data_IF_822171887110
#
_entry.id   IF_822171887110
#
_cell.length_a   1.000
_cell.length_b   1.000
_cell.length_c   1.000
_cell.angle_alpha   90.00
_cell.angle_beta   90.00
_cell.angle_gamma   90.00
#
_symmetry.space_group_name_H-M   'P 1'
#
loop_
_entity.id
_entity.type
_entity.pdbx_description
1 polymer ?
#
# COMPACT_ATOMS: atom_id res chain seq x y z
N UNK A 1 91.59 16.41 -55.02
CA UNK A 1 91.24 17.07 -53.98
C UNK A 1 92.48 17.03 -52.76
N UNK A 2 93.66 16.68 -52.99
CA UNK A 2 94.47 16.23 -52.21
C UNK A 2 95.70 17.20 -52.03
N UNK A 3 95.15 18.40 -52.27
CA UNK A 3 96.98 19.22 -52.89
C UNK A 3 96.36 20.48 -51.74
N UNK A 4 95.57 20.66 -50.85
CA UNK A 4 95.76 21.33 -49.52
C UNK A 4 96.13 21.32 -48.27
N UNK A 5 96.07 19.84 -48.32
CA UNK A 5 96.69 19.17 -46.61
C UNK A 5 98.27 19.57 -46.57
N UNK A 6 98.61 19.63 -47.50
CA UNK A 6 100.24 19.64 -47.65
C UNK A 6 101.21 20.41 -47.26
N UNK A 7 100.20 21.80 -47.58
CA UNK A 7 100.45 23.15 -47.41
C UNK A 7 100.92 23.24 -46.17
N UNK A 8 99.52 23.59 -45.15
CA UNK A 8 99.23 23.59 -43.89
C UNK A 8 100.24 22.46 -43.29
N UNK A 9 100.56 21.29 -43.72
CA UNK A 9 101.77 20.02 -42.46
C UNK A 9 103.18 20.84 -42.49
N UNK A 10 103.51 21.67 -44.04
CA UNK A 10 104.79 21.84 -44.01
C UNK A 10 105.27 23.06 -42.97
N UNK A 11 104.17 23.90 -42.72
CA UNK A 11 104.42 25.55 -41.73
C UNK A 11 104.15 24.75 -40.55
N UNK A 12 103.22 23.98 -40.82
CA UNK A 12 102.99 23.78 -39.35
C UNK A 12 104.35 22.46 -38.34
N UNK A 13 105.24 22.02 -39.38
CA UNK A 13 106.41 21.47 -38.57
C UNK A 13 107.45 22.83 -38.61
N UNK A 14 107.54 23.34 -39.70
CA UNK A 14 108.52 24.53 -39.83
C UNK A 14 108.06 25.38 -38.32
N UNK A 15 107.22 25.74 -37.71
CA UNK A 15 106.69 26.44 -36.82
C UNK A 15 107.16 25.88 -35.36
N UNK A 16 106.81 24.15 -35.42
CA UNK A 16 107.18 23.46 -33.92
C UNK A 16 108.76 22.85 -34.67
N UNK A 17 109.43 22.75 -35.61
CA UNK A 17 111.14 22.73 -35.29
C UNK A 17 111.72 24.13 -36.40
N UNK A 18 112.27 25.11 -35.85
CA UNK A 18 112.46 26.28 -36.66
C UNK A 18 114.07 26.42 -36.56
N UNK A 19 114.73 25.66 -35.96
CA UNK A 19 116.08 25.40 -35.75
C UNK A 19 116.72 23.86 -35.92
N UNK A 20 117.92 24.05 -36.54
CA UNK A 20 118.64 22.69 -36.31
C UNK A 20 118.22 22.05 -35.35
N UNK A 21 118.99 22.65 -34.00
CA UNK A 21 118.81 22.09 -32.65
C UNK A 21 117.68 21.56 -31.81
N UNK A 22 116.51 22.15 -32.80
CA UNK A 22 115.50 21.64 -32.13
C UNK A 22 114.50 20.63 -33.07
N UNK A 23 115.41 20.08 -33.91
CA UNK A 23 114.88 18.52 -34.46
C UNK A 23 115.66 17.51 -33.56
N UNK A 24 116.19 17.99 -32.18
CA UNK A 24 116.30 17.07 -31.28
C UNK A 24 114.87 16.47 -30.88
N UNK A 25 113.86 17.50 -30.46
CA UNK A 25 112.84 17.39 -29.88
C UNK A 25 111.46 16.53 -30.94
N UNK A 26 111.86 16.14 -32.61
CA UNK A 26 111.28 15.52 -32.74
C UNK A 26 110.72 14.15 -32.17
N UNK A 27 111.40 13.42 -31.42
CA UNK A 27 111.05 11.94 -30.87
C UNK A 27 110.54 12.22 -29.76
N UNK A 28 110.42 13.33 -29.00
CA UNK A 28 109.34 13.86 -27.91
C UNK A 28 107.92 14.09 -28.60
N UNK A 29 107.95 15.10 -29.11
CA UNK A 29 106.77 15.21 -30.47
C UNK A 29 106.28 14.07 -31.23
N UNK A 30 106.96 13.51 -31.54
CA UNK A 30 105.91 12.23 -32.15
C UNK A 30 105.66 10.71 -31.33
N UNK A 31 106.09 11.00 -30.32
CA UNK A 31 105.94 10.08 -28.80
C UNK A 31 104.65 10.98 -28.19
N UNK A 32 104.41 12.15 -28.21
CA UNK A 32 102.98 12.81 -28.11
C UNK A 32 101.91 13.10 -29.05
N UNK A 33 102.43 12.99 -30.14
CA UNK A 33 101.66 12.74 -31.38
C UNK A 33 100.91 11.38 -31.14
N UNK A 34 101.93 10.43 -31.26
CA UNK A 34 101.55 8.98 -30.98
C UNK A 34 100.55 8.51 -29.86
N UNK A 35 100.81 9.37 -28.96
CA UNK A 35 100.19 9.26 -27.65
C UNK A 35 98.66 9.72 -27.64
N UNK A 36 98.19 10.81 -28.11
CA UNK A 36 97.21 12.06 -28.55
C UNK A 36 96.67 10.64 -29.52
N UNK A 37 97.07 10.09 -30.68
CA UNK A 37 96.70 9.48 -31.67
C UNK A 37 95.88 8.59 -30.93
N UNK A 38 96.38 7.56 -29.87
CA UNK A 38 96.22 6.70 -29.14
C UNK A 38 94.61 6.27 -28.25
N UNK A 39 95.34 7.97 -27.72
CA UNK A 39 94.44 8.49 -26.72
C UNK A 39 92.78 8.72 -27.79
N UNK A 40 92.76 9.45 -28.66
CA UNK A 40 91.84 9.26 -29.53
C UNK A 40 90.94 8.25 -30.09
N UNK A 41 91.72 7.66 -30.44
CA UNK A 41 91.70 6.19 -31.20
C UNK A 41 91.02 5.75 -30.08
N UNK A 42 91.27 5.47 -28.81
CA UNK A 42 90.65 4.76 -27.94
C UNK A 42 89.36 5.54 -27.14
N UNK A 43 88.90 6.52 -27.13
CA UNK A 43 88.33 7.60 -27.11
C UNK A 43 86.92 6.90 -27.99
N UNK A 44 87.55 7.31 -29.47
CA UNK A 44 86.53 7.06 -30.51
C UNK A 44 85.94 5.38 -30.28
N UNK A 45 86.67 4.79 -30.17
CA UNK A 45 86.48 3.02 -29.70
C UNK A 45 85.48 3.27 -29.09
N UNK A 46 85.73 3.64 -27.60
CA UNK A 46 84.95 3.52 -26.23
C UNK A 46 83.16 4.11 -26.51
N UNK A 47 83.39 5.35 -27.46
CA UNK A 47 82.16 5.76 -27.59
C UNK A 47 81.53 5.14 -28.68
N UNK A 48 82.14 4.50 -29.94
CA UNK A 48 81.45 3.82 -30.81
C UNK A 48 80.84 2.22 -30.30
N UNK A 49 81.50 1.94 -29.44
CA UNK A 49 81.12 0.64 -28.78
C UNK A 49 80.22 1.30 -27.44
N UNK A 50 80.29 2.09 -26.76
CA UNK A 50 78.72 2.67 -25.99
C UNK A 50 77.58 3.01 -26.80
N UNK A 51 77.78 3.92 -27.67
CA UNK A 51 76.12 4.32 -28.72
C UNK A 51 75.83 3.12 -29.31
N UNK A 52 77.08 2.00 -29.94
CA UNK A 52 76.52 0.78 -30.56
C UNK A 52 75.65 -0.40 -29.14
N UNK A 53 75.95 -0.18 -27.68
CA UNK A 53 75.68 -0.86 -27.40
C UNK A 53 74.48 0.14 -26.46
N UNK A 54 74.25 1.37 -26.72
CA UNK A 54 72.98 1.55 -26.34
C UNK A 54 72.02 1.72 -27.27
N UNK A 55 72.12 2.21 -28.24
CA UNK A 55 71.27 1.75 -29.66
C UNK A 55 70.72 0.44 -29.63
N UNK A 56 71.66 -0.53 -29.36
CA UNK A 56 71.04 -2.14 -28.85
C UNK A 56 69.52 -2.29 -28.28
N UNK A 57 70.33 -1.43 -26.57
CA UNK A 57 69.83 -1.60 -25.65
C UNK A 57 68.08 -0.53 -25.77
N UNK A 58 68.02 0.65 -26.05
CA UNK A 58 67.03 0.97 -26.61
C UNK A 58 65.78 0.51 -27.76
N UNK A 59 66.15 -0.52 -28.29
CA UNK A 59 65.84 -1.10 -29.43
C UNK A 59 64.75 -2.53 -28.93
N UNK A 60 65.80 -2.92 -27.78
CA UNK A 60 65.52 -4.13 -26.64
C UNK A 60 64.59 -3.26 -25.71
N UNK A 61 64.56 -2.51 -25.30
CA UNK A 61 63.82 -1.96 -24.53
C UNK A 61 62.34 -1.62 -24.91
N UNK A 62 62.45 -0.75 -26.32
CA UNK A 62 61.01 -0.45 -27.14
C UNK A 62 60.56 -1.85 -27.38
N UNK A 63 61.28 -3.10 -27.65
CA UNK A 63 60.45 -3.99 -28.57
C UNK A 63 59.71 -4.59 -27.36
N UNK A 64 60.21 -4.64 -25.78
CA UNK A 64 59.50 -4.65 -24.90
C UNK A 64 58.43 -4.48 -24.60
N UNK A 65 58.39 -3.15 -24.37
CA UNK A 65 57.81 -1.73 -23.96
C UNK A 65 56.49 -2.24 -25.35
N UNK A 66 56.79 -2.15 -26.55
CA UNK A 66 55.48 -2.53 -27.49
C UNK A 66 54.83 -4.09 -27.08
N UNK A 67 55.60 -5.22 -26.66
CA UNK A 67 55.23 -6.64 -26.33
C UNK A 67 54.43 -6.17 -25.37
N UNK A 68 54.67 -5.58 -23.91
CA UNK A 68 53.95 -5.63 -23.01
C UNK A 68 52.46 -4.83 -23.31
N UNK A 69 52.23 -3.38 -23.99
CA UNK A 69 51.56 -2.78 -24.43
C UNK A 69 50.61 -3.56 -25.10
N UNK A 70 50.53 -4.74 -26.16
CA UNK A 70 50.04 -5.33 -27.14
C UNK A 70 49.47 -6.40 -25.79
N UNK A 71 49.87 -7.21 -24.93
CA UNK A 71 49.62 -7.94 -23.88
C UNK A 71 48.83 -7.04 -23.00
N UNK A 72 48.77 -5.92 -22.39
CA UNK A 72 47.81 -5.64 -22.27
C UNK A 72 46.43 -4.63 -23.04
N UNK A 73 46.73 -4.38 -23.67
CA UNK A 73 45.78 -4.25 -24.93
C UNK A 73 44.51 -6.08 -25.43
N UNK A 74 45.24 -7.07 -25.32
CA UNK A 74 44.45 -8.17 -25.29
C UNK A 74 43.73 -8.15 -23.72
N UNK A 75 44.44 -8.09 -22.93
CA UNK A 75 44.26 -7.99 -21.18
C UNK A 75 42.94 -7.16 -21.54
N UNK A 76 42.80 -5.99 -21.77
CA UNK A 76 41.62 -4.83 -21.97
C UNK A 76 40.21 -5.74 -22.39
N UNK A 77 41.12 -5.85 -23.68
CA UNK A 77 39.82 -6.75 -24.24
C UNK A 77 39.23 -8.12 -23.81
N UNK A 78 39.97 -8.44 -23.26
CA UNK A 78 39.48 -9.92 -22.53
C UNK A 78 38.36 -9.41 -21.07
N UNK A 79 38.94 -8.50 -20.68
CA UNK A 79 38.07 -8.10 -19.65
C UNK A 79 37.18 -7.18 -19.81
N UNK A 80 36.75 -6.84 -20.63
CA UNK A 80 35.47 -5.64 -21.75
C UNK A 80 34.81 -7.08 -21.96
N UNK A 81 35.04 -8.18 -22.81
CA UNK A 81 34.01 -9.19 -23.49
C UNK A 81 34.01 -9.99 -22.69
N UNK A 82 34.47 -9.94 -21.03
CA UNK A 82 33.98 -10.79 -20.00
C UNK A 82 32.79 -9.43 -18.93
N UNK A 83 33.10 -8.57 -19.12
CA UNK A 83 32.05 -7.65 -18.47
C UNK A 83 30.83 -7.80 -19.47
N UNK A 84 30.73 -7.06 -20.49
CA UNK A 84 29.50 -7.32 -21.51
C UNK A 84 28.54 -9.31 -20.93
N UNK A 85 29.54 -9.86 -21.14
CA UNK A 85 28.97 -11.75 -20.93
C UNK A 85 28.17 -11.64 -19.33
N UNK A 86 28.86 -10.54 -18.75
CA UNK A 86 28.69 -10.62 -17.29
C UNK A 86 27.57 -9.99 -16.88
N UNK A 87 27.48 -8.68 -17.54
CA UNK A 87 26.18 -7.98 -17.87
C UNK A 87 24.61 -8.56 -18.40
N UNK A 88 25.63 -9.10 -19.42
CA UNK A 88 23.94 -10.13 -20.35
C UNK A 88 23.28 -11.17 -19.00
N UNK A 89 24.12 -11.76 -18.73
CA UNK A 89 23.93 -12.34 -17.58
C UNK A 89 23.38 -11.95 -16.45
N UNK A 90 23.75 -11.12 -15.63
CA UNK A 90 23.03 -10.18 -15.04
C UNK A 90 21.86 -10.01 -14.84
N UNK A 91 21.52 -9.38 -16.38
CA UNK A 91 20.10 -8.96 -17.00
C UNK A 91 19.59 -10.07 -17.21
N UNK A 92 19.64 -10.78 -17.40
CA UNK A 92 18.92 -12.22 -17.43
C UNK A 92 18.39 -12.56 -16.04
N UNK A 93 19.38 -12.89 -14.92
CA UNK A 93 19.10 -13.48 -13.76
C UNK A 93 18.04 -11.89 -12.63
N UNK A 94 18.51 -10.83 -13.01
CA UNK A 94 17.36 -10.18 -12.51
C UNK A 94 15.55 -10.04 -13.54
N UNK A 95 15.60 -10.55 -14.71
CA UNK A 95 14.98 -10.88 -15.49
C UNK A 95 13.83 -11.80 -14.50
N UNK A 96 14.06 -12.82 -14.76
CA UNK A 96 14.05 -13.98 -14.06
C UNK A 96 13.71 -13.72 -12.58
N UNK A 97 14.31 -13.53 -11.83
CA UNK A 97 14.13 -12.71 -10.21
C UNK A 97 12.90 -11.86 -10.40
N UNK A 98 12.73 -11.16 -11.19
CA UNK A 98 11.24 -9.93 -11.38
C UNK A 98 9.69 -10.81 -11.64
N UNK A 99 9.96 -11.82 -12.84
CA UNK A 99 8.92 -13.31 -12.95
C UNK A 99 8.89 -13.70 -11.90
N UNK A 100 9.50 -14.41 -10.47
CA UNK A 100 9.63 -15.19 -9.12
C UNK A 100 8.74 -14.41 -8.86
N UNK A 101 9.09 -12.83 -8.81
CA UNK A 101 8.30 -12.07 -7.93
C UNK A 101 6.89 -11.51 -7.92
N UNK A 102 6.64 -11.63 -9.67
CA UNK A 102 5.12 -11.56 -9.88
C UNK A 102 4.35 -12.74 -9.53
N UNK A 103 4.97 -13.95 -9.66
CA UNK A 103 4.82 -15.38 -9.16
C UNK A 103 4.24 -15.33 -7.93
N UNK A 104 4.75 -15.22 -7.04
CA UNK A 104 5.02 -14.58 -5.50
C UNK A 104 3.94 -14.05 -5.12
N UNK A 105 3.51 -12.72 -5.81
CA UNK A 105 2.52 -11.33 -5.43
C UNK A 105 0.62 -12.12 -6.27
N UNK A 106 1.33 -12.59 -6.92
CA UNK A 106 -0.12 -13.24 -7.44
C UNK A 106 -1.03 -14.24 -6.61
N UNK A 107 0.54 -15.68 -6.61
CA UNK A 107 -0.11 -16.55 -5.23
C UNK A 107 -0.60 -16.03 -4.32
N UNK A 108 0.56 -15.14 -3.52
CA UNK A 108 0.38 -14.61 -2.12
C UNK A 108 -1.38 -13.66 -1.79
N UNK A 109 -1.80 -13.18 -3.24
CA UNK A 109 -2.71 -12.31 -3.45
C UNK A 109 -4.39 -13.74 -3.67
N UNK A 110 -3.79 -14.50 -4.26
CA UNK A 110 -5.13 -15.92 -4.84
C UNK A 110 -5.15 -16.57 -3.05
N UNK A 111 -4.18 -17.13 -2.34
CA UNK A 111 -3.78 -17.39 -1.17
C UNK A 111 -4.84 -16.47 -0.38
N UNK A 112 -4.39 -15.10 -0.18
CA UNK A 112 -5.24 -14.14 0.87
C UNK A 112 -6.96 -13.89 0.36
N UNK A 113 -7.34 -14.36 -0.82
CA UNK A 113 -8.06 -14.08 -1.50
C UNK A 113 -8.69 -15.26 -1.30
N UNK A 114 -8.64 -16.74 -1.13
CA UNK A 114 -9.18 -18.01 -1.10
C UNK A 114 -9.67 -18.15 0.22
N UNK A 115 -8.39 -17.69 1.38
CA UNK A 115 -8.63 -17.89 2.44
C UNK A 115 -9.44 -16.73 3.07
N UNK A 116 -10.11 -15.69 3.15
CA UNK A 116 -11.34 -14.59 2.96
C UNK A 116 -12.34 -14.96 2.57
N UNK A 117 -12.25 -16.24 1.47
CA UNK A 117 -13.39 -16.67 0.99
C UNK A 117 -13.98 -17.78 1.82
N UNK A 118 -13.00 -18.73 2.47
CA UNK A 118 -13.49 -19.50 3.15
C UNK A 118 -13.82 -18.89 4.56
N UNK A 119 -13.28 -17.99 4.71
CA UNK A 119 -13.80 -17.17 6.26
C UNK A 119 -15.38 -16.49 6.09
N UNK A 120 -15.53 -16.37 5.01
CA UNK A 120 -16.70 -15.58 4.45
C UNK A 120 -18.12 -16.81 4.28
N UNK A 121 -17.63 -17.56 4.28
CA UNK A 121 -18.31 -18.62 3.95
C UNK A 121 -19.13 -19.26 5.26
N UNK A 122 -17.91 -19.72 6.06
CA UNK A 122 -17.97 -19.75 7.45
C UNK A 122 -18.89 -18.74 8.28
N UNK A 123 -18.25 -17.83 7.97
CA UNK A 123 -19.33 -16.88 8.78
C UNK A 123 -21.01 -16.53 8.67
N UNK A 124 -20.89 -16.57 7.22
CA UNK A 124 -22.22 -17.17 6.64
C UNK A 124 -23.28 -18.07 7.16
N UNK A 125 -22.78 -18.81 7.28
CA UNK A 125 -22.69 -20.22 7.61
C UNK A 125 -23.42 -19.90 9.71
N UNK A 126 -22.74 -19.70 10.18
CA UNK A 126 -22.32 -19.24 11.40
C UNK A 126 -24.05 -18.45 12.06
N UNK A 127 -23.94 -16.90 11.08
CA UNK A 127 -24.57 -16.24 10.79
C UNK A 127 -26.25 -16.59 10.65
N UNK A 128 -26.18 -17.49 10.15
CA UNK A 128 -27.55 -18.43 9.56
C UNK A 128 -27.63 -19.45 10.96
N UNK A 129 -27.45 -19.89 11.66
CA UNK A 129 -27.40 -20.36 12.89
C UNK A 129 -27.76 -19.50 14.12
N UNK A 130 -27.34 -18.60 14.24
CA UNK A 130 -27.08 -17.74 15.21
C UNK A 130 -28.63 -16.74 14.82
N UNK A 131 -29.14 -16.53 13.58
CA UNK A 131 -30.45 -16.12 13.57
C UNK A 131 -31.59 -16.93 13.40
N UNK A 132 -31.31 -18.38 13.50
CA UNK A 132 -32.59 -19.53 13.35
C UNK A 132 -32.55 -19.71 14.58
N UNK A 133 -31.48 -19.57 15.62
CA UNK A 133 -31.74 -19.54 17.42
C UNK A 133 -32.04 -18.25 17.61
N UNK A 134 -32.03 -17.24 17.34
CA UNK A 134 -32.51 -15.52 17.92
C UNK A 134 -31.66 -15.17 18.94
N UNK A 135 -30.14 -15.57 18.67
CA UNK A 135 -29.00 -15.04 19.39
C UNK A 135 -28.59 -14.03 18.93
N UNK A 136 -29.60 -12.98 19.64
CA UNK A 136 -29.64 -11.61 18.99
C UNK A 136 -28.07 -10.86 18.63
N UNK A 137 -27.58 -10.84 20.08
CA UNK A 137 -26.15 -10.29 20.40
C UNK A 137 -25.09 -10.57 19.37
N UNK A 138 -25.16 -12.29 19.35
CA UNK A 138 -23.64 -12.48 18.77
C UNK A 138 -24.06 -12.44 16.71
N UNK A 139 -25.49 -12.18 16.75
CA UNK A 139 -25.74 -12.42 15.18
C UNK A 139 -25.57 -10.58 14.70
N UNK A 140 -25.62 -9.97 15.86
CA UNK A 140 -24.87 -8.59 15.54
C UNK A 140 -23.70 -8.40 14.70
N UNK A 141 -23.34 -8.92 15.79
CA UNK A 141 -21.25 -8.70 15.97
C UNK A 141 -21.01 -9.50 14.68
N UNK A 142 -21.82 -10.70 14.72
CA UNK A 142 -21.32 -11.46 13.12
C UNK A 142 -21.69 -10.95 11.81
N UNK A 143 -22.98 -10.73 11.67
CA UNK A 143 -23.38 -9.34 10.80
C UNK A 143 -22.35 -8.46 10.15
N UNK A 144 -22.12 -7.63 11.21
CA UNK A 144 -20.98 -6.91 11.18
C UNK A 144 -19.93 -7.04 10.51
N UNK A 145 -19.16 -8.58 10.84
CA UNK A 145 -18.01 -8.98 10.40
C UNK A 145 -18.34 -9.95 8.86
N UNK A 146 -19.48 -9.90 8.86
CA UNK A 146 -19.88 -10.85 7.14
C UNK A 146 -20.08 -9.50 6.22
N UNK A 147 -20.40 -8.13 6.51
CA UNK A 147 -20.45 -7.03 5.97
C UNK A 147 -18.92 -6.46 5.85
N UNK A 148 -18.38 -6.57 6.28
CA UNK A 148 -16.92 -6.15 6.26
C UNK A 148 -16.38 -6.82 5.44
N UNK A 149 -16.41 -8.38 5.28
CA UNK A 149 -16.02 -9.16 4.68
C UNK A 149 -16.23 -9.26 3.46
N UNK A 150 -17.64 -9.25 3.66
CA UNK A 150 -18.40 -8.80 1.68
C UNK A 150 -17.76 -7.39 0.89
N UNK A 151 -17.31 -6.52 2.05
CA UNK A 151 -16.46 -5.28 1.21
C UNK A 151 -14.96 -5.76 0.39
N UNK A 152 -14.85 -6.41 1.05
CA UNK A 152 -13.49 -6.96 0.28
C UNK A 152 -13.44 -7.57 -1.20
N UNK A 153 -14.69 -8.56 -1.49
CA UNK A 153 -14.99 -8.92 -2.09
C UNK A 153 -16.03 -7.90 -3.57
N UNK A 154 -15.73 -6.99 -3.33
CA UNK A 154 -16.74 -6.06 -4.44
C UNK A 154 -15.91 -5.87 -5.40
N UNK A 155 -15.08 -5.86 -5.76
CA UNK A 155 -13.99 -6.12 -7.54
C UNK A 155 -14.52 -7.62 -8.01
N UNK A 156 -15.06 -8.63 -7.41
CA UNK A 156 -15.56 -10.28 -7.72
C UNK A 156 -17.20 -10.55 -7.83
N UNK A 157 -17.61 -9.40 -7.72
CA UNK A 157 -19.21 -9.24 -7.57
C UNK A 157 -19.87 -10.14 -9.46
N UNK A 158 -18.94 -10.33 -10.01
CA UNK A 158 -19.39 -11.40 -11.05
C UNK A 158 -19.28 -12.57 -11.02
N UNK A 159 -18.35 -13.34 -9.85
CA UNK A 159 -18.57 -14.41 -9.67
C UNK A 159 -19.46 -15.04 -9.08
N UNK A 160 -20.35 -16.75 -9.25
CA UNK A 160 -21.46 -16.51 -9.25
C UNK A 160 -21.49 -17.40 -7.67
N UNK A 161 -20.01 -18.15 -7.70
CA UNK A 161 -20.15 -18.02 -5.97
C UNK A 161 -19.90 -16.83 -4.57
N UNK A 162 -19.62 -16.23 -5.29
CA UNK A 162 -19.81 -14.63 -4.42
C UNK A 162 -21.28 -14.69 -4.62
N UNK A 163 -22.03 -13.97 -5.40
CA UNK A 163 -23.18 -13.83 -5.96
C UNK A 163 -24.02 -14.55 -5.15
N UNK A 164 -24.13 -16.08 -5.23
CA UNK A 164 -24.66 -16.56 -4.03
C UNK A 164 -24.53 -16.41 -2.86
N UNK A 165 -23.39 -15.76 -2.12
CA UNK A 165 -22.98 -15.82 -0.99
C UNK A 165 -23.59 -14.57 -0.01
N UNK A 166 -23.60 -13.46 -1.32
CA UNK A 166 -24.22 -12.04 -1.04
C UNK A 166 -25.54 -12.38 -1.47
N UNK A 167 -26.72 -13.04 -1.94
CA UNK A 167 -27.91 -13.62 -1.66
C UNK A 167 -28.28 -14.03 -0.34
N UNK A 168 -27.47 -15.43 -0.39
CA UNK A 168 -27.67 -15.53 1.35
C UNK A 168 -27.84 -14.77 2.48
N UNK A 169 -26.30 -13.77 2.01
CA UNK A 169 -26.55 -13.23 3.46
C UNK A 169 -27.49 -12.21 3.80
N UNK A 170 -28.10 -11.18 2.10
CA UNK A 170 -29.41 -10.88 2.10
C UNK A 170 -30.60 -11.15 2.66
N UNK A 171 -30.74 -13.01 2.54
CA UNK A 171 -32.30 -13.41 2.78
C UNK A 171 -31.65 -13.58 5.09
N UNK A 172 -30.40 -14.17 4.85
CA UNK A 172 -30.29 -13.84 6.52
C UNK A 172 -30.76 -12.34 6.98
N UNK A 173 -30.36 -11.31 6.13
CA UNK A 173 -30.70 -9.77 7.08
C UNK A 173 -32.74 -9.99 7.10
N UNK A 174 -32.94 -10.32 5.75
CA UNK A 174 -34.47 -10.37 5.49
C UNK A 174 -35.20 -10.99 6.85
N UNK A 175 -34.52 -12.20 7.39
CA UNK A 175 -35.01 -13.38 8.64
C UNK A 175 -34.38 -12.43 9.81
N UNK A 176 -33.67 -12.27 9.87
CA UNK A 176 -33.79 -11.21 11.02
C UNK A 176 -34.45 -10.36 11.47
N UNK A 177 -34.82 -9.21 10.24
CA UNK A 177 -35.56 -8.51 10.48
C UNK A 177 -36.66 -8.47 10.83
N UNK A 178 -37.38 -9.66 10.09
CA UNK A 178 -38.78 -10.78 10.72
C UNK A 178 -38.87 -11.12 11.60
N UNK A 179 -37.72 -11.68 12.07
CA UNK A 179 -38.21 -12.29 13.72
C UNK A 179 -37.58 -11.33 14.37
N UNK A 180 -36.90 -9.60 14.72
CA UNK A 180 -37.09 -9.08 15.15
C UNK A 180 -38.85 -8.28 15.41
N UNK A 181 -39.01 -8.07 14.25
CA UNK A 181 -40.18 -7.54 14.38
C UNK A 181 -41.60 -8.10 14.67
N UNK A 182 -41.13 -9.52 14.61
CA UNK A 182 -41.99 -10.53 15.21
C UNK A 182 -41.99 -10.34 16.45
N UNK A 183 -41.02 -10.23 17.37
CA UNK A 183 -40.62 -10.37 18.82
C UNK A 183 -40.79 -8.83 19.45
N UNK A 184 -40.86 -7.97 18.67
CA UNK A 184 -41.13 -6.21 19.03
C UNK A 184 -42.88 -6.61 19.23
N UNK A 185 -43.30 -7.54 18.13
CA UNK A 185 -44.95 -7.27 18.08
C UNK A 185 -45.79 -8.09 19.36
N UNK A 186 -45.08 -8.92 19.50
CA UNK A 186 -45.51 -10.37 20.70
C UNK A 186 -45.43 -9.49 22.28
N UNK A 187 -44.51 -8.09 21.99
CA UNK A 187 -44.40 -7.56 23.73
C UNK A 187 -45.48 -7.10 24.11
N UNK A 188 -45.43 -7.68 25.05
CA UNK A 188 -46.98 -6.99 26.18
C UNK A 188 -47.79 -8.19 26.15
N UNK A 189 -48.09 -9.54 25.50
CA UNK A 189 -48.49 -10.59 25.61
C UNK A 189 -48.45 -11.67 26.57
N UNK A 190 -47.19 -11.55 27.42
CA UNK A 190 -46.35 -12.63 27.93
C UNK A 190 -47.19 -12.67 29.18
N UNK A 191 -46.57 -13.52 30.42
CA UNK A 191 -46.39 -13.39 31.53
C UNK A 191 -45.66 -12.76 32.56
N UNK A 192 -45.20 -11.80 33.75
CA UNK A 192 -44.83 -11.27 33.99
C UNK A 192 -43.27 -12.31 34.53
N UNK A 193 -43.06 -13.20 34.49
CA UNK A 193 -41.65 -14.17 34.63
C UNK A 193 -41.20 -13.89 33.76
N UNK A 194 -41.43 -14.18 32.33
CA UNK A 194 -40.98 -14.41 31.27
C UNK A 194 -40.60 -13.10 30.42
N UNK A 195 -41.42 -12.11 30.88
CA UNK A 195 -40.73 -10.81 30.09
C UNK A 195 -39.36 -9.89 30.64
N UNK A 196 -38.59 -10.47 31.99
CA UNK A 196 -37.68 -9.86 31.88
C UNK A 196 -36.44 -10.63 30.89
N UNK A 197 -36.57 -11.49 30.86
CA UNK A 197 -35.82 -12.50 29.79
C UNK A 197 -35.97 -11.54 27.98
N UNK A 198 -37.51 -11.59 28.21
CA UNK A 198 -37.92 -10.97 26.64
C UNK A 198 -37.11 -9.08 26.45
N UNK A 199 -37.25 -8.59 27.37
CA UNK A 199 -36.68 -7.45 27.64
C UNK A 199 -35.37 -7.47 26.94
N UNK A 200 -34.53 -8.37 28.21
CA UNK A 200 -33.49 -8.68 27.87
C UNK A 200 -32.70 -8.55 26.17
N UNK A 201 -33.65 -9.78 25.63
CA UNK A 201 -33.97 -9.92 24.53
C UNK A 201 -34.01 -9.23 23.43
N UNK A 202 -34.85 -8.48 23.12
CA UNK A 202 -35.25 -6.97 22.86
C UNK A 202 -34.25 -6.03 22.68
N UNK A 203 -33.05 -6.03 23.67
CA UNK A 203 -32.61 -5.01 23.97
C UNK A 203 -31.14 -5.52 23.09
N UNK A 204 -30.52 -6.93 23.06
CA UNK A 204 -29.95 -7.93 21.99
C UNK A 204 -30.73 -7.53 20.80
N UNK A 205 -31.56 -7.48 20.14
CA UNK A 205 -32.10 -7.63 19.10
C UNK A 205 -32.30 -5.63 18.34
N UNK A 206 -31.84 -5.05 19.37
CA UNK A 206 -31.55 -3.51 18.86
C UNK A 206 -30.33 -3.84 18.48
N UNK A 207 -29.23 -4.24 19.07
CA UNK A 207 -27.99 -4.08 17.86
C UNK A 207 -28.19 -4.97 16.72
N UNK A 208 -29.15 -5.74 16.46
CA UNK A 208 -29.26 -6.08 15.43
C UNK A 208 -30.22 -5.43 14.60
N UNK A 209 -30.69 -4.46 14.88
CA UNK A 209 -31.11 -3.52 13.80
C UNK A 209 -29.95 -2.04 13.49
N UNK A 210 -29.30 -1.99 14.51
CA UNK A 210 -28.35 -1.04 14.33
C UNK A 210 -27.44 -1.67 13.16
N UNK A 211 -27.14 -3.47 13.26
CA UNK A 211 -26.29 -3.43 12.52
C UNK A 211 -26.60 -3.92 10.71
N UNK A 212 -28.00 -3.56 11.00
CA UNK A 212 -28.70 -3.41 9.70
C UNK A 212 -28.28 -2.05 8.95
N UNK A 213 -29.58 -2.22 8.00
CA UNK A 213 -30.30 -0.34 7.38
C UNK A 213 -30.51 0.41 8.31
N UNK A 214 -30.28 1.64 8.46
CA UNK A 214 -31.03 2.59 9.09
C UNK A 214 -32.43 2.54 9.18
N UNK A 215 -32.98 2.20 7.89
CA UNK A 215 -34.56 2.07 7.16
C UNK A 215 -35.31 1.73 7.92
N UNK A 216 -34.49 0.17 8.85
CA UNK A 216 -35.29 -1.07 9.11
C UNK A 216 -35.61 0.05 11.59
N UNK A 217 -34.36 0.50 11.65
CA UNK A 217 -34.55 1.23 12.62
C UNK A 217 -35.79 2.35 12.23
N UNK A 218 -35.98 2.91 11.53
CA UNK A 218 -37.80 4.01 11.10
C UNK A 218 -38.74 3.30 10.94
N UNK A 219 -37.89 2.21 10.49
CA UNK A 219 -39.58 1.14 10.22
C UNK A 219 -39.71 0.92 11.45
N UNK A 220 -39.03 -0.28 12.45
CA UNK A 220 -39.48 -0.56 13.80
C UNK A 220 -39.74 0.82 14.44
N UNK A 221 -38.93 1.75 14.44
CA UNK A 221 -39.63 2.97 15.58
C UNK A 221 -40.68 3.30 15.32
N UNK A 222 -41.14 3.61 14.52
CA UNK A 222 -42.61 3.99 13.33
C UNK A 222 -43.70 2.91 13.93
N UNK A 223 -43.74 1.70 13.78
CA UNK A 223 -44.52 0.19 13.95
C UNK A 223 -44.74 0.43 15.43
N UNK A 224 -43.78 0.42 16.26
CA UNK A 224 -43.78 1.08 17.87
C UNK A 224 -44.92 1.75 18.49
N UNK A 225 -43.94 3.23 18.17
CA UNK A 225 -44.93 4.47 18.02
C UNK A 225 -46.63 4.16 17.70
N UNK A 226 -46.83 4.07 16.79
CA UNK A 226 -47.76 3.57 15.74
C UNK A 226 -48.85 2.74 16.99
N UNK A 227 -48.29 1.39 17.39
CA UNK A 227 -48.93 0.51 18.11
C UNK A 227 -48.85 0.79 19.61
N UNK A 228 -48.07 1.74 20.11
CA UNK A 228 -48.29 2.28 21.55
C UNK A 228 -49.55 3.47 21.34
N UNK A 229 -49.71 4.18 19.93
CA UNK A 229 -50.61 5.19 20.35
C UNK A 229 -52.13 4.86 19.96
N UNK A 230 -52.20 3.55 19.59
CA UNK A 230 -53.64 2.94 18.95
C UNK A 230 -54.60 2.90 20.46
N UNK A 231 -53.72 3.08 21.10
CA UNK A 231 -54.71 3.43 22.85
C UNK A 231 -55.37 4.47 22.43
N UNK A 232 -54.27 5.18 22.45
CA UNK A 232 -54.70 6.53 22.31
C UNK A 232 -55.99 7.45 21.62
N UNK A 233 -55.35 6.90 19.79
CA UNK A 233 -56.59 7.20 19.14
C UNK A 233 -57.76 6.14 19.30
N UNK A 234 -58.05 5.28 19.89
CA UNK A 234 -59.25 4.50 20.66
C UNK A 234 -59.93 5.31 21.60
N UNK A 235 -59.38 5.78 22.76
CA UNK A 235 -59.55 6.74 23.39
C UNK A 235 -60.35 7.86 23.53
N UNK A 236 -59.77 8.32 22.26
CA UNK A 236 -59.95 10.08 21.67
C UNK A 236 -60.67 10.00 20.32
N UNK A 237 -61.08 9.15 20.37
CA UNK A 237 -61.59 8.99 18.66
C UNK A 237 -63.15 9.68 18.78
N UNK A 238 -63.65 10.61 17.57
CA UNK A 238 -64.68 11.29 17.64
C UNK A 238 -64.78 12.80 18.18
N UNK A 239 -65.72 13.46 17.42
CA UNK A 239 -65.50 14.98 17.29
C UNK A 239 -66.01 15.29 18.85
N UNK A 240 -66.64 15.18 19.43
CA UNK A 240 -66.62 15.59 21.27
C UNK A 240 -65.39 15.54 21.94
N UNK A 241 -64.42 14.43 21.87
CA UNK A 241 -63.19 14.05 22.14
C UNK A 241 -61.78 14.71 21.21
N UNK A 242 -62.56 15.50 20.13
CA UNK A 242 -60.96 16.22 19.98
C UNK A 242 -61.45 18.05 19.98
N UNK A 243 -62.03 18.28 21.04
CA UNK A 243 -62.65 19.58 21.57
C UNK A 243 -60.85 20.31 21.89
N UNK A 244 -60.82 21.34 22.15
CA UNK A 244 -59.49 21.88 23.01
C UNK A 244 -59.71 21.94 24.23
N UNK A 245 -60.96 22.15 25.20
CA UNK A 245 -60.97 21.40 26.55
C UNK A 245 -60.35 20.13 26.67
N UNK A 246 -60.31 19.38 26.10
CA UNK A 246 -59.34 17.97 26.41
C UNK A 246 -58.19 17.54 25.91
N UNK A 247 -57.27 18.95 25.80
CA UNK A 247 -56.57 19.05 25.77
C UNK A 247 -55.24 18.80 26.62
N UNK A 248 -55.43 18.92 28.02
CA UNK A 248 -55.03 19.16 29.18
C UNK A 248 -54.82 17.16 29.65
N UNK A 249 -56.11 16.66 29.12
CA UNK A 249 -56.45 15.22 29.61
C UNK A 249 -55.47 14.29 28.44
N UNK A 250 -55.23 14.92 27.22
CA UNK A 250 -54.30 13.92 26.48
C UNK A 250 -53.23 13.98 26.53
N UNK A 251 -52.90 15.54 27.21
CA UNK A 251 -51.17 15.87 27.88
C UNK A 251 -50.96 14.91 28.78
N UNK A 252 -52.01 14.40 30.08
CA UNK A 252 -51.66 13.47 30.95
C UNK A 252 -51.63 12.07 30.50
N UNK A 253 -52.40 11.55 29.43
CA UNK A 253 -52.07 10.60 29.20
C UNK A 253 -51.00 10.05 28.54
N UNK A 254 -50.47 11.12 27.70
CA UNK A 254 -48.82 10.45 27.47
C UNK A 254 -47.73 10.71 28.18
N UNK A 255 -47.88 11.26 29.11
CA UNK A 255 -47.17 11.89 30.49
C UNK A 255 -47.28 10.34 31.29
N UNK A 256 -48.81 9.98 31.57
CA UNK A 256 -48.69 8.64 32.54
C UNK A 256 -48.24 7.28 31.34
N UNK A 257 -48.58 7.13 29.87
CA UNK A 257 -47.87 6.38 29.38
C UNK A 257 -46.40 6.14 29.49
N UNK A 258 -45.79 7.03 29.34
CA UNK A 258 -44.39 7.09 30.05
C UNK A 258 -43.75 6.66 30.77
N UNK A 259 -44.24 7.06 31.76
CA UNK A 259 -44.18 6.88 33.55
C UNK A 259 -44.08 4.84 33.68
N UNK A 260 -45.19 4.79 33.05
CA UNK A 260 -45.87 3.43 33.16
C UNK A 260 -45.43 1.83 32.39
N UNK A 261 -44.54 2.82 31.41
CA UNK A 261 -43.64 1.74 30.69
C UNK A 261 -42.79 1.92 30.36
N UNK A 262 -41.85 2.52 31.97
CA UNK A 262 -40.41 3.00 32.16
C UNK A 262 -38.92 1.97 31.61
N UNK A 263 -39.66 1.16 32.06
CA UNK A 263 -38.71 -0.77 31.20
C UNK A 263 -38.99 -1.08 30.62
N UNK A 264 -39.91 -0.70 29.20
CA UNK A 264 -40.05 -1.09 27.96
C UNK A 264 -39.32 0.01 27.32
N UNK A 265 -38.99 1.80 27.47
CA UNK A 265 -38.41 2.39 27.23
C UNK A 265 -36.65 2.00 27.03
N UNK A 266 -35.99 1.48 28.26
CA UNK A 266 -34.79 1.19 28.90
C UNK A 266 -34.65 0.33 27.42
N UNK A 267 -35.09 -0.73 27.09
CA UNK A 267 -34.67 -1.34 26.00
C UNK A 267 -34.43 -0.54 24.54
N UNK A 268 -34.47 0.17 24.13
CA UNK A 268 -34.64 0.92 23.21
C UNK A 268 -32.80 1.75 23.51
N UNK A 269 -32.00 1.82 22.59
CA UNK A 269 -30.64 2.43 22.84
C UNK A 269 -31.16 4.08 22.79
N UNK A 270 -30.52 4.90 23.16
CA UNK A 270 -30.37 6.00 24.12
C UNK A 270 -30.65 6.61 22.95
N UNK A 271 -29.56 6.73 21.89
CA UNK A 271 -29.54 7.21 20.69
C UNK A 271 -30.67 7.05 19.65
N UNK A 272 -31.63 6.54 19.78
CA UNK A 272 -32.39 6.16 19.04
C UNK A 272 -34.04 6.94 19.43
N UNK A 273 -33.63 7.78 20.10
CA UNK A 273 -34.29 8.58 20.46
C UNK A 273 -36.37 8.36 20.61
N UNK A 274 -36.85 7.01 20.96
CA UNK A 274 -38.10 6.32 20.74
C UNK A 274 -39.27 7.27 21.42
N UNK A 275 -38.96 7.45 22.90
CA UNK A 275 -39.66 8.34 23.63
C UNK A 275 -39.91 10.20 23.04
N UNK A 276 -38.87 10.49 22.04
CA UNK A 276 -39.12 11.67 21.76
C UNK A 276 -40.28 11.62 20.71
N UNK A 277 -39.34 10.63 19.57
CA UNK A 277 -39.76 10.34 18.55
C UNK A 277 -41.93 9.76 18.53
N UNK A 278 -41.98 9.28 19.65
CA UNK A 278 -43.58 8.68 20.37
C UNK A 278 -44.23 10.10 20.18
N UNK A 279 -43.28 11.29 21.05
CA UNK A 279 -43.82 12.51 21.59
C UNK A 279 -44.27 13.55 20.31
N UNK A 280 -43.73 13.22 19.49
CA UNK A 280 -43.48 13.61 18.05
C UNK A 280 -44.65 12.89 17.18
N UNK A 281 -44.69 11.63 17.45
CA UNK A 281 -46.75 11.46 16.78
C UNK A 281 -47.38 11.98 17.38
N UNK A 282 -47.53 11.76 18.52
CA UNK A 282 -48.76 11.77 19.32
C UNK A 282 -48.76 13.34 18.82
N UNK A 283 -48.14 14.55 19.24
CA UNK A 283 -48.61 15.78 18.35
C UNK A 283 -49.02 16.15 17.66
N UNK A 284 -48.37 15.37 16.41
CA UNK A 284 -48.85 15.00 14.63
C UNK A 284 -50.66 14.46 15.23
N UNK A 285 -50.21 13.51 15.65
CA UNK A 285 -52.20 12.94 15.96
C UNK A 285 -53.13 13.88 16.17
N UNK A 286 -52.74 14.48 17.19
CA UNK A 286 -53.21 15.31 17.66
C UNK A 286 -53.67 16.64 17.53
N UNK A 287 -52.92 16.86 16.60
CA UNK A 287 -52.88 18.52 15.96
C UNK A 287 -53.92 18.22 14.96
N UNK A 288 -53.82 17.09 13.97
CA UNK A 288 -54.88 16.30 13.41
C UNK A 288 -56.39 16.28 13.81
N UNK A 289 -56.47 15.60 15.08
CA UNK A 289 -57.72 15.68 15.49
C UNK A 289 -58.36 16.94 16.25
N UNK A 290 -57.64 17.87 16.22
CA UNK A 290 -58.28 19.05 16.49
C UNK A 290 -58.20 19.90 14.96
N UNK A 291 -57.24 19.82 14.02
CA UNK A 291 -57.96 20.31 12.42
C UNK A 291 -59.05 19.86 12.52
N UNK A 292 -59.56 18.09 12.46
CA UNK A 292 -60.99 18.23 11.39
C UNK A 292 -61.92 18.62 12.82
N UNK A 293 -61.55 18.50 13.79
CA UNK A 293 -62.66 19.21 14.65
C UNK A 293 -63.27 20.57 14.54
N UNK A 294 -62.45 21.36 14.11
CA UNK A 294 -62.12 23.02 13.74
C UNK A 294 -62.88 23.35 12.13
N UNK A 295 -62.50 22.26 11.57
CA UNK A 295 -63.17 22.11 10.57
C UNK A 295 -64.93 21.28 10.30
N UNK A 296 -64.93 20.69 11.46
CA UNK A 296 -66.71 20.16 11.15
C UNK A 296 -67.25 21.49 12.00
N UNK A 297 -66.74 22.20 12.73
CA UNK A 297 -67.17 23.30 13.70
C UNK A 297 -67.22 24.30 12.24
N UNK A 298 -66.73 24.39 11.57
CA UNK A 298 -66.40 25.84 10.93
C UNK A 298 -67.73 25.20 9.65
N UNK A 299 -67.91 24.28 9.37
CA UNK A 299 -68.50 23.13 8.09
C UNK A 299 -69.91 23.14 9.17
N UNK A 300 -70.05 23.17 10.26
CA UNK A 300 -71.87 22.85 10.89
C UNK A 300 -72.34 24.65 11.62
N UNK A 301 -71.62 25.55 11.59
CA UNK A 301 -71.47 26.75 11.31
C UNK A 301 -72.37 27.28 10.10
#
# INVERSE_FOLDING_TARGET
>A
MAASDKQNTLDYINQMFPTEASLSGVEPLMQKIHSEIRRVDTEILTAVRQQSNSGTKAREDLAAATSAVQELMNKIREIKTKAEQSETMVQEICRDIKKLDFAKKHITTTITALHRLTMLVSAVEQLQVMASKRHYKEAAAQLEAVNQLCSHFEAYRDIPKITELREKFKSIKQVLKSHVFSDFSSLGTGKETEESNLLQQLSDACLVVDALEPSVREELVKIFCNRELTSYQQIFEGAELAKLDKTERRYAWIKRRLRTNEEIWKIFPRSWHVDYLLCIQFCKLTRLDILISFHLFLSAA
#
